data_IF_450313969648
#
_entry.id   IF_450313969648
#
_cell.length_a   1.000
_cell.length_b   1.000
_cell.length_c   1.000
_cell.angle_alpha   90.00
_cell.angle_beta   90.00
_cell.angle_gamma   90.00
#
_symmetry.space_group_name_H-M   'P 1'
#
loop_
_entity.id
_entity.type
_entity.pdbx_description
1 polymer ?
#
# COMPACT_ATOMS: atom_id res chain seq x y z
N UNK A 1 0.09 5.59 -15.66
CA UNK A 1 1.06 4.53 -14.40
C UNK A 1 2.33 4.57 -15.34
N UNK A 2 3.15 5.11 -14.32
CA UNK A 2 5.20 4.17 -14.74
C UNK A 2 5.11 3.10 -14.06
N UNK A 3 5.78 2.43 -14.97
CA UNK A 3 6.58 1.08 -14.35
C UNK A 3 8.14 1.58 -14.63
N UNK A 4 8.76 0.95 -13.97
CA UNK A 4 10.39 0.92 -13.68
C UNK A 4 10.62 -0.87 -13.67
N UNK A 5 11.18 -1.07 -14.51
CA UNK A 5 11.16 -2.61 -14.59
C UNK A 5 12.37 -2.73 -14.10
N UNK A 6 12.31 -4.28 -13.15
CA UNK A 6 13.73 -4.77 -12.68
C UNK A 6 13.63 -6.23 -13.36
N UNK A 7 14.30 -7.06 -12.78
CA UNK A 7 15.02 -8.20 -13.72
C UNK A 7 14.44 -9.16 -13.09
N UNK A 8 14.13 -10.49 -13.57
CA UNK A 8 13.41 -11.46 -12.97
C UNK A 8 13.87 -11.96 -11.66
N UNK A 9 15.23 -11.99 -11.64
CA UNK A 9 15.62 -12.74 -10.42
C UNK A 9 16.32 -11.00 -9.37
N UNK A 10 15.61 -10.19 -9.45
CA UNK A 10 15.79 -8.83 -8.46
C UNK A 10 15.90 -9.03 -7.42
N UNK A 11 16.04 -8.57 -6.07
CA UNK A 11 16.50 -8.58 -5.05
C UNK A 11 15.66 -7.53 -3.89
N UNK A 12 15.77 -7.17 -2.87
CA UNK A 12 15.31 -5.57 -2.72
C UNK A 12 16.37 -4.58 -2.63
N UNK A 13 17.62 -4.69 -2.86
CA UNK A 13 18.50 -3.64 -3.20
C UNK A 13 18.21 -3.28 -4.54
N UNK A 14 17.85 -4.13 -5.61
CA UNK A 14 17.64 -3.91 -7.04
C UNK A 14 16.50 -2.73 -7.20
N UNK A 15 15.33 -3.55 -6.44
CA UNK A 15 13.90 -2.30 -6.83
C UNK A 15 14.28 -1.21 -5.90
N UNK A 16 15.08 -1.41 -4.35
CA UNK A 16 15.49 -0.13 -4.27
C UNK A 16 15.99 1.66 -5.08
N UNK A 17 17.08 0.55 -5.77
CA UNK A 17 17.87 1.44 -7.19
C UNK A 17 16.50 1.68 -7.90
N UNK A 18 15.72 0.93 -7.90
CA UNK A 18 15.26 1.01 -9.22
C UNK A 18 14.07 2.98 -8.56
N UNK A 19 13.47 2.17 -7.47
CA UNK A 19 12.56 3.51 -6.86
C UNK A 19 13.13 4.64 -7.07
N UNK A 20 14.75 4.70 -6.87
CA UNK A 20 15.72 5.79 -7.04
C UNK A 20 15.38 6.88 -8.01
N UNK A 21 15.21 6.02 -9.54
CA UNK A 21 14.91 6.58 -10.38
C UNK A 21 13.56 7.70 -10.44
N UNK A 22 12.83 7.87 -9.63
CA UNK A 22 11.37 8.00 -10.04
C UNK A 22 11.87 9.69 -10.13
N UNK A 23 12.86 10.15 -9.49
CA UNK A 23 13.17 11.83 -9.73
C UNK A 23 13.72 11.97 -11.40
N UNK A 24 13.78 11.09 -11.89
CA UNK A 24 13.21 11.35 -13.47
C UNK A 24 12.19 11.29 -14.26
N UNK A 25 11.00 10.88 -13.63
CA UNK A 25 9.58 10.95 -14.38
C UNK A 25 9.20 12.40 -15.10
N UNK A 26 9.77 13.42 -14.24
CA UNK A 26 9.95 14.37 -14.56
C UNK A 26 10.11 15.05 -15.84
N UNK A 27 11.65 14.86 -15.69
CA UNK A 27 12.47 15.22 -17.14
C UNK A 27 11.95 14.77 -17.86
N UNK A 28 11.62 13.10 -17.84
CA UNK A 28 11.52 12.28 -18.77
C UNK A 28 10.16 12.28 -19.84
N UNK A 29 8.98 12.36 -18.19
CA UNK A 29 7.82 12.23 -18.98
C UNK A 29 7.00 13.27 -18.48
N UNK A 30 7.52 14.26 -17.84
CA UNK A 30 6.70 15.79 -17.64
C UNK A 30 5.34 15.19 -16.58
N UNK A 31 6.09 14.11 -15.56
CA UNK A 31 4.48 13.67 -14.53
C UNK A 31 5.78 13.65 -13.33
N UNK A 32 4.93 13.96 -12.69
CA UNK A 32 5.59 13.74 -10.86
C UNK A 32 4.55 12.73 -10.49
N UNK A 33 4.84 11.83 -9.91
CA UNK A 33 4.42 10.45 -9.54
C UNK A 33 3.51 10.66 -7.88
N UNK A 34 2.64 10.46 -7.55
CA UNK A 34 1.79 10.69 -6.75
C UNK A 34 1.68 9.63 -5.83
N UNK A 35 1.72 8.75 -6.53
CA UNK A 35 1.65 6.88 -5.43
C UNK A 35 3.15 6.50 -5.89
N UNK A 36 3.86 5.88 -4.81
CA UNK A 36 4.63 4.99 -4.85
C UNK A 36 4.47 3.84 -4.65
N UNK A 37 4.71 2.32 -5.77
CA UNK A 37 3.98 1.33 -4.96
C UNK A 37 5.48 0.20 -5.04
N UNK A 38 5.61 -1.34 -4.87
CA UNK A 38 6.53 -2.05 -4.63
C UNK A 38 6.00 -3.59 -4.53
N UNK A 39 4.84 -3.88 -4.91
CA UNK A 39 4.10 -4.86 -4.19
C UNK A 39 4.78 -6.02 -4.38
N UNK A 40 5.05 -6.95 -3.47
CA UNK A 40 6.15 -8.12 -3.15
C UNK A 40 7.29 -7.64 -3.04
N UNK A 41 7.91 -6.77 -2.48
CA UNK A 41 9.04 -5.96 -2.18
C UNK A 41 8.93 -4.90 -0.88
N UNK A 42 7.69 -4.04 -1.05
CA UNK A 42 7.42 -3.30 -0.44
C UNK A 42 7.52 -3.56 1.06
N UNK A 43 7.26 -5.11 1.45
CA UNK A 43 7.19 -5.45 2.88
C UNK A 43 8.70 -5.69 3.59
N UNK A 44 10.12 -5.30 2.36
CA UNK A 44 11.43 -5.40 3.03
C UNK A 44 11.39 -3.77 3.42
N UNK A 45 12.38 -4.08 4.76
CA UNK A 45 12.43 -2.74 4.70
C UNK A 45 13.62 -1.58 4.50
N UNK A 46 14.37 -1.92 3.37
CA UNK A 46 15.22 -1.22 2.79
C UNK A 46 14.34 -0.62 1.72
N UNK A 47 13.49 -0.86 0.94
CA UNK A 47 12.36 -0.85 -0.29
C UNK A 47 11.73 0.21 0.60
N UNK A 48 11.26 -0.37 1.53
CA UNK A 48 10.42 0.44 2.26
C UNK A 48 11.01 2.05 2.90
N UNK A 49 11.86 2.37 3.16
CA UNK A 49 12.75 3.24 3.71
C UNK A 49 12.99 4.39 2.31
N UNK A 50 13.32 3.56 1.01
CA UNK A 50 13.70 4.39 0.07
C UNK A 50 12.46 5.13 -0.21
N UNK A 51 10.91 4.22 -0.42
CA UNK A 51 9.88 4.50 -0.79
C UNK A 51 8.98 5.57 -0.22
N UNK A 52 9.49 5.04 1.17
CA UNK A 52 9.26 6.69 2.26
C UNK A 52 10.11 8.21 2.03
N UNK A 53 10.75 7.47 2.34
CA UNK A 53 12.00 8.94 1.71
C UNK A 53 11.70 9.30 0.61
N UNK A 54 11.16 8.48 -0.76
CA UNK A 54 11.15 9.27 -2.06
C UNK A 54 9.61 10.38 -2.19
N UNK A 55 8.89 9.29 -1.19
CA UNK A 55 7.57 9.79 -0.80
C UNK A 55 7.57 11.37 -0.54
N UNK A 56 8.24 11.43 0.51
CA UNK A 56 8.92 12.53 1.44
C UNK A 56 9.45 13.92 0.62
N UNK A 57 10.27 13.29 -0.63
CA UNK A 57 10.72 14.37 -1.16
C UNK A 57 11.15 14.00 -2.68
N UNK A 58 10.38 14.46 -3.80
CA UNK A 58 10.82 14.04 -5.03
C UNK A 58 11.64 15.28 -5.89
N UNK A 59 12.79 15.48 -6.31
CA UNK A 59 13.55 16.38 -6.79
C UNK A 59 13.73 17.41 -5.94
N UNK A 60 13.36 17.42 -4.36
CA UNK A 60 13.47 18.57 -3.82
C UNK A 60 12.42 19.45 -4.02
N UNK A 61 11.20 19.15 -4.81
CA UNK A 61 9.96 19.79 -4.57
C UNK A 61 8.61 19.31 -4.43
N UNK A 62 8.10 18.48 -4.84
CA UNK A 62 7.57 17.68 -4.78
C UNK A 62 7.13 16.42 -3.77
N UNK A 63 6.28 16.11 -3.03
CA UNK A 63 5.92 15.07 -2.06
C UNK A 63 4.78 14.08 -3.25
N UNK A 64 4.63 12.92 -2.31
CA UNK A 64 3.75 12.19 -3.22
C UNK A 64 3.44 10.75 -2.32
N UNK A 65 2.80 9.49 -2.12
CA UNK A 65 2.65 8.79 -0.90
C UNK A 65 3.37 7.52 -1.19
N UNK A 66 3.72 6.68 -0.72
CA UNK A 66 4.41 5.55 -0.55
C UNK A 66 3.03 4.57 0.11
N UNK A 67 2.89 3.70 -0.89
CA UNK A 67 2.05 2.17 -0.27
C UNK A 67 2.97 1.06 -0.05
N UNK A 68 2.92 1.09 1.12
CA UNK A 68 4.04 -0.24 1.74
C UNK A 68 2.93 -1.01 2.51
N UNK A 69 3.37 -2.44 2.17
CA UNK A 69 3.02 -3.91 2.68
C UNK A 69 3.58 -4.34 3.76
N UNK A 70 2.96 -4.70 4.73
CA UNK A 70 3.26 -5.31 6.14
C UNK A 70 3.16 -6.95 5.85
N UNK A 71 4.31 -7.31 5.79
CA UNK A 71 4.19 -9.02 5.72
C UNK A 71 3.94 -9.49 7.41
N UNK A 72 2.79 -9.79 7.60
CA UNK A 72 2.47 -10.57 9.00
C UNK A 72 1.26 -11.74 8.89
N UNK A 73 1.38 -12.56 9.88
CA UNK A 73 0.60 -13.81 10.04
C UNK A 73 -0.65 -13.31 10.79
N UNK A 74 -0.35 -12.38 11.46
CA UNK A 74 -1.93 -11.78 12.41
C UNK A 74 -2.08 -10.63 12.52
N UNK A 75 -3.20 -9.52 13.19
CA UNK A 75 -3.13 -8.24 13.52
C UNK A 75 -2.41 -7.95 14.05
N UNK A 76 -1.95 -8.52 15.22
CA UNK A 76 -1.15 -7.96 16.48
C UNK A 76 0.22 -8.28 16.01
N UNK A 77 0.77 -9.41 14.96
CA UNK A 77 2.24 -9.27 14.45
C UNK A 77 2.35 -7.96 13.45
N UNK A 78 0.67 -7.52 12.22
CA UNK A 78 1.41 -6.46 11.96
C UNK A 78 1.50 -5.24 12.52
N UNK A 79 0.49 -4.92 13.70
CA UNK A 79 0.46 -3.99 14.92
C UNK A 79 2.24 -3.80 15.50
N UNK A 80 2.89 -4.78 15.52
CA UNK A 80 4.34 -4.84 15.87
C UNK A 80 5.05 -4.43 14.84
N UNK A 81 4.78 -4.83 13.47
CA UNK A 81 6.01 -4.80 12.63
C UNK A 81 5.43 -3.03 12.45
N UNK A 82 4.88 -2.61 12.14
CA UNK A 82 4.35 -0.98 11.76
C UNK A 82 5.38 0.28 13.71
N UNK A 83 5.02 -0.64 14.61
CA UNK A 83 5.73 -0.06 15.77
C UNK A 83 7.27 -0.10 15.51
N UNK A 84 7.59 -1.46 15.27
CA UNK A 84 9.05 -1.82 14.88
C UNK A 84 9.88 -0.48 13.52
N UNK A 85 9.00 -0.28 12.65
CA UNK A 85 9.49 0.10 11.60
C UNK A 85 9.71 1.67 11.23
N UNK A 86 10.45 2.13 11.09
CA UNK A 86 10.64 3.68 10.36
C UNK A 86 9.47 4.27 9.35
N UNK A 87 8.22 4.73 9.61
CA UNK A 87 7.73 5.12 8.89
C UNK A 87 7.44 6.53 8.89
N UNK A 88 7.19 7.34 8.11
CA UNK A 88 6.84 8.99 8.28
C UNK A 88 5.42 8.98 7.52
N UNK A 89 4.68 10.49 7.63
CA UNK A 89 3.35 10.73 7.51
C UNK A 89 3.27 10.30 5.77
N UNK A 90 3.88 9.99 5.72
CA UNK A 90 4.13 9.81 3.49
C UNK A 90 3.84 8.50 3.30
N UNK A 91 3.96 7.53 4.53
CA UNK A 91 3.43 6.13 4.23
C UNK A 91 2.10 5.80 4.28
N UNK A 92 1.35 4.71 3.70
CA UNK A 92 0.04 4.56 3.82
C UNK A 92 0.22 2.74 4.24
N UNK A 93 0.30 2.37 4.96
CA UNK A 93 0.56 0.85 5.52
C UNK A 93 -0.48 0.44 5.35
N UNK A 94 -0.36 -0.98 4.44
CA UNK A 94 -1.63 -1.69 4.06
C UNK A 94 -1.64 -3.41 4.37
N UNK A 95 -2.25 -3.91 5.20
CA UNK A 95 -2.74 -5.49 5.64
C UNK A 95 -3.67 -5.61 5.71
N UNK A 96 -3.90 -7.09 5.52
CA UNK A 96 -3.21 -8.07 4.92
C UNK A 96 -3.82 -8.09 2.85
N UNK A 97 -3.19 -8.94 2.41
CA UNK A 97 -3.33 -9.28 1.05
C UNK A 97 -4.59 -9.49 1.23
N UNK A 98 -5.26 -9.32 -0.28
CA UNK A 98 -7.09 -9.77 -0.53
C UNK A 98 -6.70 -10.75 -1.82
N UNK A 99 -7.79 -12.36 -1.53
CA UNK A 99 -8.27 -13.22 -2.62
C UNK A 99 -9.10 -12.87 -3.45
N UNK A 100 -8.91 -13.00 -4.79
CA UNK A 100 -10.36 -13.23 -5.13
C UNK A 100 -10.40 -14.81 -6.45
N UNK A 101 -11.32 -15.60 -6.05
CA UNK A 101 -10.83 -17.06 -6.47
C UNK A 101 -9.61 -17.51 -6.01
N UNK A 102 -8.35 -17.87 -6.78
CA UNK A 102 -6.98 -18.44 -7.16
C UNK A 102 -6.31 -17.19 -7.23
N UNK A 103 -6.56 -16.18 -7.11
CA UNK A 103 -5.67 -14.88 -7.80
C UNK A 103 -5.54 -14.52 -5.67
N UNK A 104 -4.02 -14.10 -5.87
CA UNK A 104 -4.10 -13.31 -4.52
C UNK A 104 -3.62 -11.71 -4.80
N UNK A 105 -4.20 -10.32 -4.14
CA UNK A 105 -3.27 -9.06 -4.58
C UNK A 105 -2.87 -8.95 -3.53
N UNK A 106 -1.95 -7.90 -3.45
CA UNK A 106 -1.13 -7.22 -2.42
C UNK A 106 -1.93 -5.69 -1.96
N UNK A 107 -2.38 -5.63 -0.30
CA UNK A 107 -3.08 -4.70 -0.35
C UNK A 107 -2.71 -3.45 -1.14
N UNK A 108 -1.58 -2.88 -0.98
CA UNK A 108 -1.00 -1.81 -1.25
C UNK A 108 -1.53 -1.71 -3.05
N UNK A 109 -2.37 -2.51 -3.96
CA UNK A 109 -2.06 -2.47 -5.18
C UNK A 109 -3.91 -2.08 -5.60
N UNK A 110 -4.31 -3.15 -4.29
CA UNK A 110 -6.08 -2.73 -4.02
C UNK A 110 -5.99 -0.86 -3.51
N UNK A 111 -5.33 -0.85 -2.65
CA UNK A 111 -5.60 0.57 -2.07
C UNK A 111 -5.33 1.55 -2.76
N UNK A 112 -4.15 1.21 -3.75
CA UNK A 112 -4.00 2.35 -5.30
C UNK A 112 -4.77 2.37 -6.28
N UNK A 113 -5.74 0.92 -6.37
CA UNK A 113 -7.32 1.17 -7.22
C UNK A 113 -7.89 1.99 -6.37
N UNK A 114 -8.30 1.53 -5.14
CA UNK A 114 -9.30 2.29 -4.81
C UNK A 114 -9.17 3.95 -4.22
N UNK A 115 -8.10 4.30 -4.43
CA UNK A 115 -7.45 5.74 -4.53
C UNK A 115 -7.83 6.38 -6.04
N UNK A 116 -7.36 5.52 -6.97
CA UNK A 116 -7.56 5.92 -8.37
C UNK A 116 -9.27 6.37 -8.70
N UNK A 117 -9.85 5.14 -8.11
CA UNK A 117 -11.26 5.21 -9.03
C UNK A 117 -11.69 6.17 -7.91
N UNK A 118 -11.53 6.18 -6.55
CA UNK A 118 -11.90 7.88 -5.85
C UNK A 118 -12.09 9.07 -6.32
N UNK A 119 -10.88 9.18 -6.74
CA UNK A 119 -9.85 10.18 -6.98
C UNK A 119 -10.81 10.25 -8.60
N UNK A 120 -10.85 9.63 -9.91
CA UNK A 120 -11.55 9.51 -10.76
C UNK A 120 -12.83 10.03 -10.54
N UNK A 121 -13.66 9.63 -9.85
CA UNK A 121 -15.24 9.80 -9.55
C UNK A 121 -15.59 11.27 -9.08
N UNK A 122 -14.01 12.11 -8.27
CA UNK A 122 -14.23 13.27 -7.56
C UNK A 122 -13.77 14.37 -8.84
N UNK A 123 -13.61 13.81 -10.26
CA UNK A 123 -12.94 14.44 -11.06
C UNK A 123 -11.27 14.72 -11.08
N UNK A 124 -10.29 14.11 -10.29
CA UNK A 124 -9.13 13.68 -10.23
C UNK A 124 -8.95 14.80 -9.23
N UNK A 125 -9.54 14.78 -8.27
CA UNK A 125 -9.07 15.60 -7.20
C UNK A 125 -9.34 14.62 -5.89
N UNK A 126 -8.26 14.54 -5.34
CA UNK A 126 -8.03 13.54 -3.82
C UNK A 126 -8.33 14.36 -2.74
N UNK A 127 -9.30 14.61 -2.75
CA UNK A 127 -9.86 15.13 -1.52
C UNK A 127 -11.09 14.14 -0.71
N UNK A 128 -11.20 12.46 -1.04
CA UNK A 128 -12.16 12.12 -0.57
C UNK A 128 -11.14 10.63 -0.49
N UNK A 129 -11.39 9.82 0.83
CA UNK A 129 -10.58 8.86 1.78
C UNK A 129 -11.39 7.85 0.73
N UNK A 130 -10.68 6.65 0.54
CA UNK A 130 -11.34 5.57 -0.08
C UNK A 130 -11.54 4.39 0.96
N UNK A 131 -11.82 4.51 1.99
CA UNK A 131 -11.90 4.00 3.17
C UNK A 131 -13.66 3.51 3.31
N UNK A 132 -14.10 2.88 3.45
CA UNK A 132 -15.38 2.30 3.40
C UNK A 132 -16.28 1.89 2.16
N UNK A 133 -14.70 2.27 1.05
CA UNK A 133 -15.30 2.16 -0.43
C UNK A 133 -15.43 0.38 -0.81
N UNK A 134 -16.55 0.33 -1.39
CA UNK A 134 -16.89 -1.44 -2.02
C UNK A 134 -15.10 -1.91 -2.91
N UNK A 135 -14.86 -3.39 -2.35
CA UNK A 135 -14.01 -3.86 -3.52
C UNK A 135 -14.25 -5.30 -3.25
N UNK A 136 -13.78 -5.35 -4.66
CA UNK A 136 -14.13 -6.95 -5.11
C UNK A 136 -13.13 -8.11 -5.03
N UNK A 137 -13.12 -8.53 -3.74
CA UNK A 137 -12.21 -9.59 -3.05
C UNK A 137 -13.67 -10.50 -2.51
N UNK A 138 -12.98 -11.71 -1.60
CA UNK A 138 -13.61 -12.81 -1.53
C UNK A 138 -13.12 -13.25 -0.15
N UNK A 139 -11.74 -12.98 -0.21
CA UNK A 139 -11.35 -13.31 1.42
C UNK A 139 -9.96 -12.53 1.69
N UNK A 140 -8.95 -13.19 2.49
CA UNK A 140 -8.18 -12.54 3.23
C UNK A 140 -7.07 -13.39 3.60
N UNK A 141 -5.46 -12.81 3.36
CA UNK A 141 -4.92 -14.24 3.26
C UNK A 141 -3.16 -13.40 3.61
N UNK A 142 -2.57 -14.34 4.14
CA UNK A 142 -0.91 -13.84 4.18
C UNK A 142 -0.06 -13.90 3.07
N UNK A 143 1.34 -13.02 2.95
CA UNK A 143 2.24 -13.57 1.89
C UNK A 143 2.34 -15.47 1.81
N UNK A 144 2.39 -16.13 2.23
CA UNK A 144 2.12 -17.43 2.14
C UNK A 144 0.89 -18.10 1.58
N UNK A 145 -0.44 -17.33 1.57
CA UNK A 145 -1.41 -17.71 1.15
C UNK A 145 -2.66 -18.40 2.57
N UNK A 146 -1.99 -18.52 3.37
CA UNK A 146 -2.93 -19.16 4.67
C UNK A 146 -4.20 -17.83 4.82
N UNK A 147 -5.62 -18.14 4.63
CA UNK A 147 -6.14 -17.85 5.22
C UNK A 147 -6.45 -16.52 6.58
N UNK A 148 -6.56 -15.93 6.54
CA UNK A 148 -6.70 -14.65 7.70
C UNK A 148 -8.22 -14.49 7.82
N UNK A 149 -8.63 -14.74 8.62
CA UNK A 149 -10.12 -14.46 9.70
C UNK A 149 -10.07 -13.35 10.19
N UNK A 150 -10.45 -11.79 9.91
CA UNK A 150 -10.47 -10.78 10.36
C UNK A 150 -11.50 -10.56 10.87
N UNK A 151 -11.98 -10.46 12.35
CA UNK A 151 -13.55 -9.60 13.17
C UNK A 151 -13.27 -8.19 13.44
N UNK A 152 -14.45 -7.43 13.32
CA UNK A 152 -14.64 -6.13 13.19
C UNK A 152 -13.79 -5.48 14.19
N UNK A 153 -13.63 -6.06 15.62
CA UNK A 153 -12.49 -5.63 16.89
C UNK A 153 -11.17 -5.76 16.24
N UNK A 154 -10.75 -6.60 15.30
CA UNK A 154 -9.16 -6.62 15.38
C UNK A 154 -9.27 -5.41 13.77
N UNK A 155 -10.11 -5.36 12.85
CA UNK A 155 -9.82 -4.61 11.97
C UNK A 155 -9.70 -2.61 12.52
N UNK A 156 -10.66 -2.53 13.89
CA UNK A 156 -10.68 -1.52 14.28
C UNK A 156 -9.26 -1.34 15.14
N UNK A 157 -8.45 -2.31 15.43
CA UNK A 157 -7.65 -2.68 16.58
C UNK A 157 -6.02 -2.20 15.37
N UNK A 158 -6.27 -2.73 14.19
CA UNK A 158 -5.22 -2.12 12.95
C UNK A 158 -5.36 -1.08 12.37
N UNK A 159 -6.66 -0.31 12.13
CA UNK A 159 -6.81 0.69 11.63
C UNK A 159 -6.49 1.75 12.80
N UNK A 160 -6.67 1.46 13.80
CA UNK A 160 -6.26 2.66 14.98
C UNK A 160 -4.79 2.48 15.32
N UNK A 161 -3.91 1.68 15.07
CA UNK A 161 -2.39 1.62 14.66
C UNK A 161 -1.60 2.34 13.66
N UNK A 162 -3.27 2.86 12.54
CA UNK A 162 -2.60 3.61 11.66
C UNK A 162 -2.12 2.63 9.84
N UNK A 163 -2.70 1.36 10.05
CA UNK A 163 -2.75 0.10 9.11
C UNK A 163 -3.71 0.29 8.13
N UNK A 164 -3.98 0.52 6.59
CA UNK A 164 -5.33 0.42 5.78
C UNK A 164 -4.93 -1.01 5.57
N UNK A 165 -6.49 -1.67 6.23
CA UNK A 165 -6.91 -3.15 5.83
C UNK A 165 -8.14 -3.34 4.98
N UNK A 166 -8.82 -4.47 5.12
CA UNK A 166 -9.94 -4.72 4.44
C UNK A 166 -11.53 -5.13 5.64
N UNK A 167 -12.55 -5.15 5.41
CA UNK A 167 -13.47 -4.98 6.37
C UNK A 167 -14.67 -6.04 5.57
N UNK A 168 -14.81 -6.94 5.96
CA UNK A 168 -15.98 -7.42 5.01
C UNK A 168 -17.53 -7.19 6.49
N UNK A 169 -18.10 -6.40 6.07
CA UNK A 169 -19.20 -5.54 6.83
C UNK A 169 -20.33 -5.39 5.88
N UNK A 170 -21.89 -5.57 6.21
CA UNK A 170 -23.19 -5.82 5.68
C UNK A 170 -23.28 -6.11 4.35
N UNK A 171 -22.62 -7.29 4.17
CA UNK A 171 -22.57 -7.91 2.78
C UNK A 171 -22.04 -7.78 2.10
N UNK A 172 -20.35 -7.29 2.02
CA UNK A 172 -19.40 -6.97 1.41
C UNK A 172 -18.23 -6.43 1.54
N UNK A 173 -17.17 -7.25 1.02
CA UNK A 173 -15.62 -5.82 1.22
C UNK A 173 -15.40 -5.01 1.38
N UNK A 174 -15.24 -3.83 1.98
CA UNK A 174 -15.00 -2.71 1.99
C UNK A 174 -13.26 -2.44 2.11
N UNK A 175 -12.85 -1.41 1.42
CA UNK A 175 -11.31 -1.18 1.84
C UNK A 175 -11.60 -0.31 3.40
N UNK A 176 -10.71 -0.11 4.27
CA UNK A 176 -10.85 0.43 5.78
C UNK A 176 -10.08 0.91 6.68
N UNK A 177 -9.73 2.02 6.87
CA UNK A 177 -8.50 2.75 7.28
C UNK A 177 -8.54 4.17 6.21
N UNK A 178 -8.16 5.08 6.87
CA UNK A 178 -7.68 6.54 6.10
C UNK A 178 -6.45 7.53 6.83
N UNK A 179 -5.79 6.06 7.38
CA UNK A 179 -4.39 7.20 8.12
C UNK A 179 -2.99 6.79 7.07
N UNK A 180 -2.19 7.70 7.41
CA UNK A 180 -0.92 7.17 7.71
C UNK A 180 0.06 7.04 9.07
N UNK A 181 1.22 6.21 8.22
CA UNK A 181 1.68 5.91 9.09
C UNK A 181 2.22 6.87 10.37
#
# INVERSE_FOLDING_TARGET
VIFLPVGETAEAADVAAAVEQIELCLTMFGIVPDLIMAPGFSQDATVAAVMDAKAGSINGMFTGKALVDISAKTYTAAVQAKNSGTYTEKTILCWPNGTLGDLRFHRSTVEAGCLAETDTGNEGIPYESPSNKTVHIDGLCDDDGNTINLTYNQALVVDAAGICTFLNFMGGWTAWGNHTA
#
